data_IF_232239263683
#
_entry.id   IF_232239263683
#
_cell.length_a   1.000
_cell.length_b   1.000
_cell.length_c   1.000
_cell.angle_alpha   90.00
_cell.angle_beta   90.00
_cell.angle_gamma   90.00
#
_symmetry.space_group_name_H-M   'P 1'
#
loop_
_entity.id
_entity.type
_entity.pdbx_description
1 polymer ?
#
# COMPACT_ATOMS: atom_id res chain seq x y z
N UNK A 1 30.15 9.67 -79.54
CA UNK A 1 29.70 9.60 -81.23
C UNK A 1 29.54 7.40 -81.28
N UNK A 2 28.95 7.62 -82.71
CA UNK A 2 28.96 5.58 -82.72
C UNK A 2 28.00 4.83 -82.54
N UNK A 3 27.17 4.49 -82.59
CA UNK A 3 25.89 2.93 -82.11
C UNK A 3 26.73 1.76 -82.60
N UNK A 4 26.51 0.57 -82.42
CA UNK A 4 26.34 -0.78 -82.87
C UNK A 4 27.21 -2.12 -82.49
N UNK A 5 26.34 -2.86 -82.07
CA UNK A 5 25.06 -3.91 -82.42
C UNK A 5 25.49 -5.04 -83.25
N UNK A 6 24.59 -5.65 -82.41
CA UNK A 6 24.69 -7.30 -83.60
C UNK A 6 25.46 -8.48 -83.66
N UNK A 7 25.12 -9.11 -83.30
CA UNK A 7 25.15 -10.50 -83.74
C UNK A 7 25.19 -11.58 -83.22
N UNK A 8 23.92 -12.51 -82.42
CA UNK A 8 23.03 -13.66 -83.12
C UNK A 8 24.13 -15.25 -83.14
N UNK A 9 23.12 -15.84 -82.37
CA UNK A 9 22.92 -17.56 -82.71
C UNK A 9 22.75 -18.46 -81.63
N UNK A 10 22.14 -18.91 -80.83
CA UNK A 10 21.39 -20.64 -80.59
C UNK A 10 22.10 -21.42 -81.64
N UNK A 11 22.02 -22.83 -81.17
CA UNK A 11 21.41 -23.51 -80.11
C UNK A 11 21.96 -24.63 -79.29
N UNK A 12 21.30 -25.52 -79.02
CA UNK A 12 20.92 -27.03 -78.69
C UNK A 12 22.10 -27.49 -77.58
N UNK A 13 21.55 -28.98 -76.59
CA UNK A 13 20.59 -29.74 -76.30
C UNK A 13 21.01 -30.78 -75.06
N UNK A 14 20.14 -30.92 -74.41
CA UNK A 14 19.78 -32.28 -73.45
C UNK A 14 20.39 -31.87 -71.93
N UNK A 15 19.01 -31.74 -71.35
CA UNK A 15 17.79 -32.66 -71.10
C UNK A 15 18.61 -33.58 -70.15
N UNK A 16 18.72 -33.49 -68.57
CA UNK A 16 18.32 -34.51 -67.80
C UNK A 16 17.01 -34.25 -66.68
N UNK A 17 15.65 -34.89 -67.23
CA UNK A 17 15.05 -34.74 -66.16
C UNK A 17 15.28 -35.63 -64.99
N UNK A 18 14.70 -34.91 -63.86
CA UNK A 18 14.82 -35.09 -62.26
C UNK A 18 13.01 -35.02 -61.55
N UNK A 19 12.13 -35.57 -62.23
CA UNK A 19 11.05 -34.79 -61.51
C UNK A 19 11.36 -35.14 -59.64
N UNK A 20 11.17 -33.76 -59.28
CA UNK A 20 10.60 -34.21 -57.68
C UNK A 20 9.74 -32.88 -58.00
N UNK A 21 8.55 -33.06 -57.08
CA UNK A 21 7.13 -32.21 -57.02
C UNK A 21 7.35 -30.76 -56.35
N UNK A 22 7.23 -29.91 -57.00
CA UNK A 22 6.62 -28.55 -55.89
C UNK A 22 5.45 -28.21 -55.39
N UNK A 23 6.09 -28.57 -54.05
CA UNK A 23 4.44 -28.03 -52.84
C UNK A 23 4.61 -26.77 -53.00
N UNK A 24 3.50 -26.05 -53.48
CA UNK A 24 3.46 -24.44 -52.97
C UNK A 24 3.86 -24.49 -51.49
N UNK A 25 4.96 -23.74 -51.07
CA UNK A 25 4.98 -23.41 -49.81
C UNK A 25 3.92 -22.32 -49.82
N UNK A 26 2.76 -22.81 -49.37
CA UNK A 26 2.14 -22.36 -48.68
C UNK A 26 2.19 -21.46 -47.22
N UNK A 27 2.78 -20.03 -47.17
CA UNK A 27 3.36 -19.32 -46.04
C UNK A 27 1.77 -19.55 -45.44
N UNK A 28 1.70 -20.46 -44.32
CA UNK A 28 0.54 -20.61 -43.41
C UNK A 28 1.33 -19.68 -42.58
N UNK A 29 1.64 -18.43 -42.46
CA UNK A 29 1.28 -17.61 -41.33
C UNK A 29 0.42 -18.13 -40.15
N UNK A 30 0.63 -19.10 -39.77
CA UNK A 30 -0.41 -19.24 -38.34
C UNK A 30 -0.38 -18.01 -37.77
N UNK A 31 -1.66 -17.38 -37.43
CA UNK A 31 -1.91 -16.13 -36.63
C UNK A 31 -1.19 -16.41 -35.24
N UNK A 32 0.09 -16.26 -35.37
CA UNK A 32 0.87 -15.85 -33.91
C UNK A 32 -0.20 -15.47 -32.97
N UNK A 33 -0.74 -16.28 -32.16
CA UNK A 33 -1.49 -15.77 -30.88
C UNK A 33 -0.21 -15.01 -30.18
N UNK A 34 -0.30 -13.55 -30.67
CA UNK A 34 -0.49 -12.66 -29.59
C UNK A 34 -0.82 -13.16 -28.34
N UNK A 35 -0.79 -13.83 -27.29
CA UNK A 35 -1.01 -13.43 -25.84
C UNK A 35 -1.32 -11.77 -25.85
N UNK A 36 -3.14 -11.91 -26.38
CA UNK A 36 -3.12 -9.82 -25.83
C UNK A 36 -2.34 -9.91 -24.02
N UNK A 37 -1.58 -9.54 -24.02
CA UNK A 37 -1.49 -9.06 -22.72
C UNK A 37 -2.88 -8.82 -22.04
N UNK A 38 -2.90 -9.86 -21.08
CA UNK A 38 -4.29 -9.64 -20.10
C UNK A 38 -4.28 -7.89 -19.59
N UNK A 39 -4.87 -6.99 -19.98
CA UNK A 39 -5.64 -5.69 -19.76
C UNK A 39 -6.40 -6.29 -18.43
N UNK A 40 -5.86 -6.65 -17.87
CA UNK A 40 -6.61 -7.06 -16.70
C UNK A 40 -6.10 -5.55 -15.59
N UNK A 41 -7.59 -5.24 -15.49
CA UNK A 41 -7.63 -4.25 -14.53
C UNK A 41 -7.42 -4.91 -13.04
N UNK A 42 -6.51 -3.95 -11.97
CA UNK A 42 -6.47 -4.76 -11.19
C UNK A 42 -7.35 -5.55 -10.14
N UNK A 43 -6.90 -7.01 -10.63
CA UNK A 43 -8.30 -8.02 -9.92
C UNK A 43 -7.48 -7.86 -8.39
N UNK A 44 -8.20 -8.11 -7.13
CA UNK A 44 -8.16 -8.44 -5.73
C UNK A 44 -8.48 -7.33 -5.04
N UNK A 45 -9.10 -8.16 -4.22
CA UNK A 45 -9.49 -7.05 -2.69
C UNK A 45 -10.19 -5.91 -2.61
N UNK A 46 -11.11 -5.59 -3.64
CA UNK A 46 -11.93 -4.66 -3.82
C UNK A 46 -13.14 -4.73 -2.63
N UNK A 47 -13.27 -6.07 -2.68
CA UNK A 47 -14.20 -6.20 -1.62
C UNK A 47 -13.65 -5.93 -0.02
N UNK A 48 -12.61 -6.09 0.22
CA UNK A 48 -12.01 -5.03 1.36
C UNK A 48 -11.82 -3.98 0.92
N UNK A 49 -11.49 -3.36 0.61
CA UNK A 49 -11.67 -1.60 -0.14
C UNK A 49 -10.55 -1.36 -0.35
N UNK A 50 -9.57 -2.44 -1.17
CA UNK A 50 -8.34 -1.89 -1.54
C UNK A 50 -7.85 -2.39 -2.49
N UNK A 51 -6.76 -2.55 -3.58
CA UNK A 51 -6.21 -3.16 -4.61
C UNK A 51 -5.18 -4.31 -4.03
N UNK A 52 -4.97 -5.12 -4.58
CA UNK A 52 -3.51 -6.26 -3.74
C UNK A 52 -2.29 -5.31 -4.41
N UNK A 53 -1.37 -5.03 -3.28
CA UNK A 53 -0.24 -4.28 -3.87
C UNK A 53 0.68 -5.23 -5.07
N UNK A 54 0.81 -6.65 -4.69
CA UNK A 54 0.98 -7.62 -5.57
C UNK A 54 1.15 -7.42 -6.99
N UNK A 55 -0.21 -6.91 -7.55
CA UNK A 55 -0.37 -7.34 -8.98
C UNK A 55 0.05 -6.19 -9.93
N UNK A 56 0.53 -4.92 -9.28
CA UNK A 56 0.98 -3.94 -9.79
C UNK A 56 2.68 -4.00 -9.62
N UNK A 57 3.29 -5.11 -9.11
CA UNK A 57 4.53 -4.88 -8.86
C UNK A 57 5.39 -4.74 -7.37
N UNK A 58 4.33 -3.97 -6.20
CA UNK A 58 4.59 -4.14 -5.05
C UNK A 58 4.63 -4.94 -4.11
N UNK A 59 4.48 -4.74 -2.68
CA UNK A 59 4.97 -5.34 -1.94
C UNK A 59 4.41 -5.54 -0.25
N UNK A 60 3.68 -6.35 0.45
CA UNK A 60 3.51 -6.08 1.78
C UNK A 60 4.59 -5.69 2.69
N UNK A 61 5.85 -5.45 2.25
CA UNK A 61 6.51 -4.77 3.30
C UNK A 61 7.02 -3.18 2.65
N UNK A 62 7.99 -2.59 3.71
CA UNK A 62 8.45 -1.31 3.41
C UNK A 62 9.50 -1.29 3.03
N UNK A 63 10.41 -0.48 2.25
CA UNK A 63 11.75 -0.17 2.07
C UNK A 63 12.51 0.29 3.30
N UNK A 64 12.41 -0.50 4.24
CA UNK A 64 13.46 0.40 5.46
C UNK A 64 14.75 0.18 5.61
N UNK A 65 15.84 -0.67 4.85
CA UNK A 65 16.94 -0.96 5.21
C UNK A 65 17.38 0.41 3.99
N UNK A 66 18.85 0.40 3.74
CA UNK A 66 19.84 1.32 3.16
C UNK A 66 19.91 0.85 1.89
N UNK A 67 19.98 -0.72 1.68
CA UNK A 67 20.23 -1.16 0.15
C UNK A 67 18.73 -1.78 0.23
N UNK A 68 17.31 -1.40 0.32
CA UNK A 68 16.26 -2.06 0.12
C UNK A 68 15.83 -3.20 0.19
N UNK A 69 16.39 -3.72 0.58
CA UNK A 69 16.07 -5.65 0.79
C UNK A 69 15.31 -5.90 2.05
N UNK A 70 15.46 -5.14 3.18
CA UNK A 70 14.56 -4.96 4.50
C UNK A 70 13.22 -4.74 4.30
N UNK A 71 12.02 -4.61 5.06
CA UNK A 71 10.95 -3.88 4.92
C UNK A 71 10.37 -4.25 6.33
N UNK A 72 9.54 -3.06 6.49
CA UNK A 72 8.30 -3.34 8.03
C UNK A 72 7.25 -3.93 7.07
N UNK A 73 6.72 -4.51 7.55
CA UNK A 73 5.15 -5.05 7.54
C UNK A 73 4.35 -3.87 7.66
N UNK A 74 3.24 -3.83 6.14
CA UNK A 74 1.92 -3.24 6.08
C UNK A 74 1.39 -4.13 6.37
N UNK A 75 1.17 -3.78 7.70
CA UNK A 75 0.15 -4.84 8.73
C UNK A 75 -1.32 -4.07 9.36
N UNK A 76 -2.07 -3.22 8.65
CA UNK A 76 -2.90 -2.37 8.43
C UNK A 76 -3.50 -1.77 7.17
N UNK A 77 -4.50 -2.13 7.32
CA UNK A 77 -5.54 -1.33 5.60
C UNK A 77 -6.68 -0.30 6.18
N UNK A 78 -7.06 0.88 5.91
CA UNK A 78 -7.54 1.31 6.33
C UNK A 78 -8.12 1.18 5.20
N UNK A 79 -9.76 0.44 4.58
CA UNK A 79 -10.40 0.52 3.74
C UNK A 79 -10.92 1.83 3.36
N UNK A 80 -10.98 1.43 1.95
CA UNK A 80 -12.35 2.38 0.94
C UNK A 80 -13.06 2.67 1.49
N UNK A 81 -13.70 1.47 2.09
CA UNK A 81 -15.40 1.44 2.61
C UNK A 81 -15.28 2.42 3.40
N UNK A 82 -14.23 3.22 4.32
CA UNK A 82 -14.49 3.79 4.76
C UNK A 82 -15.03 5.49 4.77
N UNK A 83 -15.68 6.36 5.70
CA UNK A 83 -16.45 7.77 5.40
C UNK A 83 -15.27 8.67 4.70
N UNK A 84 -15.92 9.13 3.79
CA UNK A 84 -14.85 9.93 2.69
C UNK A 84 -14.18 10.69 3.51
N UNK A 85 -14.37 11.92 4.54
CA UNK A 85 -13.41 12.00 4.79
C UNK A 85 -11.96 11.58 5.88
N UNK A 86 -12.41 10.23 5.89
CA UNK A 86 -11.25 9.58 6.61
C UNK A 86 -10.33 8.92 5.36
N UNK A 87 -10.32 9.14 4.41
CA UNK A 87 -9.73 9.12 2.94
C UNK A 87 -9.04 10.10 2.48
N UNK A 88 -9.25 11.34 3.32
CA UNK A 88 -8.06 11.97 3.14
C UNK A 88 -7.06 12.46 4.48
N UNK A 89 -6.13 13.05 4.00
CA UNK A 89 -5.34 13.08 5.08
C UNK A 89 -5.38 13.77 6.13
N UNK A 90 -6.32 14.66 6.25
CA UNK A 90 -6.44 15.53 7.57
C UNK A 90 -7.70 14.50 8.33
N UNK A 91 -8.71 13.92 7.80
CA UNK A 91 -9.65 12.87 8.42
C UNK A 91 -9.11 12.10 8.82
N UNK A 92 -8.16 11.37 8.04
CA UNK A 92 -7.09 10.07 8.86
C UNK A 92 -6.24 10.38 10.25
N UNK A 93 -5.96 11.90 9.99
CA UNK A 93 -4.70 12.07 11.54
C UNK A 93 -6.04 12.68 12.08
N UNK A 94 -6.80 13.25 12.22
CA UNK A 94 -8.28 13.69 13.05
C UNK A 94 -8.35 12.40 13.72
N UNK A 95 -8.87 11.18 12.99
CA UNK A 95 -9.50 9.78 13.25
C UNK A 95 -8.38 9.59 14.10
N UNK A 96 -6.97 9.42 13.97
CA UNK A 96 -5.74 8.93 14.63
C UNK A 96 -5.49 9.67 15.57
N UNK A 97 -6.19 10.95 15.90
CA UNK A 97 -6.11 11.67 17.04
C UNK A 97 -6.94 10.92 18.04
N UNK A 98 -7.93 10.18 17.64
CA UNK A 98 -9.31 10.14 18.31
C UNK A 98 -8.56 8.13 19.09
N UNK A 99 -7.64 7.76 18.44
CA UNK A 99 -7.86 6.48 18.75
C UNK A 99 -5.72 6.72 19.31
N UNK A 100 -5.48 8.25 20.16
CA UNK A 100 -4.13 8.32 20.51
C UNK A 100 -3.00 8.01 19.89
N UNK A 101 -3.01 8.47 17.90
CA UNK A 101 -1.86 8.23 17.51
C UNK A 101 -2.10 10.00 17.12
N UNK A 102 -0.58 10.79 17.42
CA UNK A 102 -0.16 11.97 16.90
C UNK A 102 0.58 12.22 16.23
N UNK A 103 0.67 13.26 15.42
CA UNK A 103 1.96 13.42 14.30
C UNK A 103 3.26 13.39 15.05
N UNK A 104 4.24 13.18 14.63
CA UNK A 104 5.69 13.20 15.61
C UNK A 104 5.92 14.67 15.69
N UNK A 105 6.57 15.04 17.58
CA UNK A 105 7.24 15.76 17.52
C UNK A 105 8.33 16.34 16.89
N UNK A 106 9.02 17.45 16.08
CA UNK A 106 9.58 18.10 15.41
C UNK A 106 10.04 17.12 14.09
N UNK A 107 9.63 16.07 13.64
CA UNK A 107 9.50 15.17 12.68
C UNK A 107 11.01 14.95 12.90
N UNK A 108 11.60 14.52 14.34
CA UNK A 108 12.93 13.52 14.46
C UNK A 108 12.91 12.07 14.46
N UNK A 109 12.93 11.86 13.16
CA UNK A 109 12.55 10.39 12.28
C UNK A 109 13.83 9.84 12.61
N UNK A 110 14.17 9.04 14.10
CA UNK A 110 15.63 8.40 14.28
C UNK A 110 15.32 6.51 13.19
N UNK A 111 15.98 6.84 12.03
CA UNK A 111 15.68 5.63 11.14
C UNK A 111 15.22 6.57 10.03
N UNK A 112 14.70 8.11 9.47
CA UNK A 112 14.53 8.35 7.87
C UNK A 112 13.55 8.23 7.57
N UNK A 113 12.50 8.47 6.40
CA UNK A 113 11.32 8.01 5.87
C UNK A 113 12.12 6.94 5.01
N UNK A 114 10.55 6.16 5.70
CA UNK A 114 10.85 4.72 4.40
C UNK A 114 9.60 4.87 3.37
N UNK A 115 10.03 4.12 2.40
CA UNK A 115 9.04 4.13 0.88
C UNK A 115 8.60 2.91 0.85
N UNK A 116 6.89 3.10 0.13
CA UNK A 116 6.52 1.13 -0.02
C UNK A 116 6.26 1.84 -1.57
N UNK A 117 6.02 0.53 -2.04
CA UNK A 117 5.43 0.13 -3.54
C UNK A 117 3.80 -0.38 -3.21
N UNK A 118 2.93 0.81 -3.50
CA UNK A 118 1.06 0.46 -3.26
C UNK A 118 0.84 -0.71 -4.26
N UNK A 119 1.85 -0.87 -5.40
CA UNK A 119 1.15 -1.93 -6.44
C UNK A 119 0.07 -0.67 -7.81
N UNK A 120 0.38 0.23 -7.46
CA UNK A 120 -1.10 1.46 -7.97
C UNK A 120 -0.33 2.33 -8.82
N UNK A 121 1.18 1.91 -9.82
CA UNK A 121 1.68 2.63 -10.44
C UNK A 121 2.37 4.00 -10.25
N UNK A 122 2.01 4.28 -9.07
CA UNK A 122 3.32 4.93 -8.37
C UNK A 122 4.88 4.55 -8.55
N UNK A 123 5.34 3.19 -8.16
CA UNK A 123 5.99 2.87 -7.81
C UNK A 123 6.38 3.14 -6.43
N UNK A 124 7.74 2.72 -5.83
CA UNK A 124 8.36 3.11 -4.81
C UNK A 124 8.55 4.50 -3.67
N UNK A 125 7.35 5.40 -3.25
CA UNK A 125 7.41 6.71 -3.27
C UNK A 125 7.55 6.49 -1.42
N UNK A 126 8.00 7.69 -0.54
CA UNK A 126 8.27 8.22 0.41
C UNK A 126 6.65 7.84 1.31
N UNK A 127 6.78 7.54 2.31
CA UNK A 127 5.34 7.96 2.91
C UNK A 127 4.96 9.25 3.88
N UNK A 128 4.01 9.26 3.74
CA UNK A 128 3.30 10.60 3.80
C UNK A 128 3.17 11.06 5.37
N UNK A 129 3.44 10.43 6.60
CA UNK A 129 4.13 11.13 7.75
C UNK A 129 4.35 9.68 8.50
N UNK A 130 5.00 10.15 9.83
CA UNK A 130 4.98 8.86 11.36
C UNK A 130 3.94 9.56 12.16
N UNK A 131 3.15 8.79 12.71
CA UNK A 131 2.46 9.35 13.63
C UNK A 131 3.02 8.05 15.08
N UNK A 132 2.96 8.94 15.97
CA UNK A 132 3.21 8.33 17.62
C UNK A 132 2.56 8.19 18.58
N UNK A 133 2.15 7.05 19.60
CA UNK A 133 1.39 7.11 20.39
C UNK A 133 1.52 8.20 21.42
N UNK A 134 0.43 8.87 21.74
CA UNK A 134 0.36 10.57 22.60
C UNK A 134 0.07 10.60 23.65
N UNK A 135 0.29 8.61 24.29
CA UNK A 135 -0.12 8.84 25.76
C UNK A 135 -1.41 9.97 27.04
N UNK A 136 -2.29 10.22 25.53
CA UNK A 136 -3.44 11.20 25.99
C UNK A 136 -2.86 12.76 26.14
N UNK A 137 -1.70 12.83 25.76
CA UNK A 137 -1.08 14.13 25.87
C UNK A 137 -0.91 14.35 24.18
N UNK A 138 -1.82 15.83 23.75
CA UNK A 138 -1.52 16.02 22.44
C UNK A 138 -0.08 17.19 22.01
N UNK A 139 0.03 17.56 23.06
CA UNK A 139 1.34 18.43 22.84
C UNK A 139 2.79 18.11 22.81
N UNK A 140 2.80 16.66 24.16
CA UNK A 140 4.28 16.35 24.46
C UNK A 140 4.11 14.75 24.69
N UNK A 141 2.85 14.05 24.09
CA UNK A 141 2.73 13.05 24.24
C UNK A 141 3.89 12.23 23.64
N UNK A 142 3.77 12.59 21.95
CA UNK A 142 4.67 11.84 20.89
C UNK A 142 6.27 12.45 21.60
N UNK A 143 6.57 13.29 22.52
CA UNK A 143 8.12 13.29 23.15
C UNK A 143 8.04 12.55 24.06
N UNK A 144 7.35 12.19 24.28
CA UNK A 144 7.27 10.70 25.68
C UNK A 144 7.15 9.61 25.00
N UNK A 145 6.44 9.58 23.25
CA UNK A 145 6.68 8.26 23.09
C UNK A 145 8.18 8.35 22.85
N UNK A 146 9.05 9.14 22.29
CA UNK A 146 10.17 9.35 22.28
C UNK A 146 11.37 9.17 23.01
N UNK A 147 10.46 9.71 24.57
CA UNK A 147 11.63 9.16 25.30
C UNK A 147 11.38 7.59 25.66
N UNK A 148 10.13 7.29 26.00
CA UNK A 148 10.02 6.16 26.91
C UNK A 148 9.98 4.84 25.37
N UNK A 149 9.15 4.92 24.40
CA UNK A 149 9.06 3.93 23.57
C UNK A 149 7.71 3.37 23.46
N UNK A 150 7.39 3.42 22.46
CA UNK A 150 5.94 3.23 22.23
C UNK A 150 5.27 2.32 20.77
N UNK A 151 3.50 2.47 20.78
CA UNK A 151 3.44 2.22 19.36
C UNK A 151 3.59 3.74 18.19
N UNK A 152 3.75 3.21 16.79
CA UNK A 152 3.60 4.21 15.76
C UNK A 152 3.25 3.52 14.56
N UNK A 153 3.67 4.26 13.95
CA UNK A 153 2.81 4.05 12.56
C UNK A 153 3.56 4.67 11.35
N UNK A 154 3.85 4.24 10.68
CA UNK A 154 3.86 4.79 8.70
C UNK A 154 3.04 4.39 8.08
N UNK A 155 2.54 5.51 7.18
CA UNK A 155 1.45 5.46 5.95
C UNK A 155 1.41 5.84 4.70
N UNK A 156 1.05 5.45 3.93
CA UNK A 156 1.19 5.64 2.51
C UNK A 156 -0.83 5.71 2.36
N UNK A 157 -1.05 6.51 0.81
CA UNK A 157 -1.79 6.18 0.37
C UNK A 157 -1.72 5.44 -1.19
N UNK A 158 -3.08 4.61 -1.60
CA UNK A 158 -3.35 3.97 -2.56
C UNK A 158 -4.01 5.14 -3.47
N UNK A 159 -3.21 5.95 -4.41
CA UNK A 159 -3.16 6.43 -4.88
C UNK A 159 -3.20 6.88 -6.39
N UNK A 160 -2.43 5.65 -6.92
CA UNK A 160 -2.02 5.92 -8.19
C UNK A 160 -2.36 5.84 -9.21
N UNK A 161 -2.06 5.91 -10.62
CA UNK A 161 -2.89 6.17 -11.71
C UNK A 161 -3.37 4.60 -11.99
N UNK A 162 -2.63 3.32 -11.83
CA UNK A 162 -3.34 1.97 -12.04
C UNK A 162 -4.03 1.28 -10.91
N UNK A 163 -4.76 1.71 -10.34
CA UNK A 163 -5.03 0.90 -8.93
C UNK A 163 -5.40 2.23 -7.58
N UNK A 164 -5.62 3.15 -7.80
CA UNK A 164 -6.57 4.09 -6.92
C UNK A 164 -7.97 3.76 -6.31
N UNK A 165 -7.53 3.38 -4.67
CA UNK A 165 -8.71 2.86 -4.08
C UNK A 165 -8.60 4.07 -3.21
N UNK A 166 -7.52 5.08 -2.91
CA UNK A 166 -7.93 5.68 -1.47
C UNK A 166 -7.87 5.39 -0.59
N UNK A 167 -7.33 4.08 -0.11
CA UNK A 167 -7.35 3.45 0.97
C UNK A 167 -6.15 3.82 1.80
N UNK A 168 -5.74 3.59 2.53
CA UNK A 168 -4.70 3.77 3.54
C UNK A 168 -3.75 2.34 3.64
N UNK A 169 -2.49 2.28 3.63
CA UNK A 169 -1.13 1.12 4.14
C UNK A 169 -0.61 1.99 4.96
N UNK A 170 -0.73 1.30 6.44
CA UNK A 170 0.38 1.35 7.49
C UNK A 170 1.05 0.16 7.50
N UNK A 171 2.11 0.91 8.20
CA UNK A 171 3.58 -0.29 8.85
C UNK A 171 3.08 0.34 10.00
N UNK A 172 2.75 -0.65 10.91
CA UNK A 172 2.66 -0.10 12.47
C UNK A 172 3.59 -1.14 13.57
N UNK A 173 3.70 -0.56 14.56
CA UNK A 173 5.22 -1.04 15.10
C UNK A 173 5.15 -0.37 16.69
N UNK A 174 6.07 -1.52 17.73
CA UNK A 174 6.35 -1.14 18.70
C UNK A 174 7.55 -1.12 19.59
N UNK A 175 8.25 0.03 19.92
CA UNK A 175 9.48 0.30 20.14
C UNK A 175 9.65 0.60 21.45
N UNK A 176 11.23 0.56 21.52
CA UNK A 176 11.60 0.64 22.92
C UNK A 176 11.63 1.61 23.24
N UNK A 177 12.34 2.24 24.13
CA UNK A 177 12.39 3.65 24.55
C UNK A 177 14.22 4.21 23.53
N UNK A 178 14.31 5.55 23.22
CA UNK A 178 15.43 6.44 23.13
C UNK A 178 16.64 5.55 23.89
N UNK A 179 16.61 5.57 25.15
CA UNK A 179 17.80 4.52 25.58
C UNK A 179 18.55 2.98 25.48
N UNK A 180 17.34 2.58 24.97
CA UNK A 180 17.51 1.23 24.30
C UNK A 180 17.09 1.09 22.46
N UNK A 181 17.59 2.98 21.81
CA UNK A 181 17.75 3.18 20.61
C UNK A 181 16.43 2.76 19.70
N UNK A 182 15.29 2.91 20.31
CA UNK A 182 13.86 2.29 18.99
C UNK A 182 14.18 1.02 19.01
N UNK A 183 14.86 0.40 19.62
CA UNK A 183 14.63 -0.85 19.21
C UNK A 183 13.31 -1.68 18.77
N UNK A 184 13.00 -1.95 17.72
CA UNK A 184 11.42 -3.01 17.99
C UNK A 184 11.59 -3.68 18.96
N UNK A 185 10.53 -4.01 19.85
CA UNK A 185 10.31 -5.20 20.70
C UNK A 185 10.05 -6.43 20.38
N UNK A 186 10.17 -7.40 21.08
CA UNK A 186 9.80 -8.50 20.96
C UNK A 186 7.95 -8.69 20.59
N UNK A 187 7.81 -9.48 19.09
CA UNK A 187 6.42 -9.17 18.45
C UNK A 187 5.88 -7.86 18.32
N UNK A 188 6.97 -6.93 17.88
CA UNK A 188 6.56 -5.38 17.89
C UNK A 188 5.51 -5.40 16.65
N UNK A 189 5.90 -5.79 15.36
CA UNK A 189 4.83 -5.25 14.74
C UNK A 189 3.47 -6.09 14.49
N UNK A 190 3.26 -7.21 15.19
CA UNK A 190 2.26 -7.55 15.75
C UNK A 190 1.00 -6.90 16.56
N UNK A 191 2.21 -6.19 18.08
CA UNK A 191 1.63 -5.87 18.87
C UNK A 191 1.16 -4.58 18.40
N UNK A 192 2.14 -3.75 17.46
CA UNK A 192 1.77 -2.41 16.69
C UNK A 192 0.23 -2.26 16.24
N UNK A 193 0.13 -3.78 15.50
CA UNK A 193 -1.19 -3.60 14.84
C UNK A 193 -2.50 -3.55 15.91
N UNK A 194 -2.10 -4.60 17.05
CA UNK A 194 -3.14 -5.26 17.92
C UNK A 194 -3.72 -4.31 18.45
N UNK A 195 -2.65 -3.26 19.08
CA UNK A 195 -2.80 -1.78 19.69
C UNK A 195 -3.12 -0.64 18.97
N UNK A 196 -2.71 -0.64 17.71
CA UNK A 196 -4.05 0.44 16.76
C UNK A 196 -5.01 -0.01 17.00
N UNK A 197 -5.43 -1.40 16.23
CA UNK A 197 -7.06 -2.00 16.19
C UNK A 197 -7.78 -2.17 17.40
N UNK A 198 -7.45 -2.42 18.55
CA UNK A 198 -8.04 -1.92 19.87
C UNK A 198 -8.21 -1.02 20.59
N UNK A 199 -7.73 0.35 20.19
CA UNK A 199 -8.02 1.74 19.96
C UNK A 199 -9.06 1.94 19.29
N UNK A 200 -8.53 1.46 18.04
CA UNK A 200 -9.84 1.89 16.63
C UNK A 200 -11.47 1.00 17.06
N UNK A 201 -11.32 0.18 17.43
CA UNK A 201 -12.54 -0.79 17.49
C UNK A 201 -13.03 -0.94 19.21
N UNK A 202 -12.80 0.44 19.81
CA UNK A 202 -13.53 0.52 21.13
C UNK A 202 -15.22 0.74 20.92
N UNK A 203 -15.57 -0.45 21.64
CA UNK A 203 -17.29 -0.30 21.37
C UNK A 203 -18.18 0.69 21.73
N UNK A 204 -17.38 1.86 22.11
CA UNK A 204 -18.34 3.29 22.42
C UNK A 204 -18.22 4.41 21.14
N UNK A 205 -17.58 3.66 20.15
CA UNK A 205 -16.52 4.43 19.48
C UNK A 205 -15.66 5.47 19.81
N UNK A 206 -15.03 6.47 19.60
CA UNK A 206 -13.69 7.26 19.64
C UNK A 206 -13.93 8.66 19.21
N UNK A 207 -13.59 10.31 20.15
CA UNK A 207 -14.24 11.04 19.61
C UNK A 207 -12.68 11.53 19.55
N UNK A 208 -12.53 12.29 18.37
CA UNK A 208 -10.60 13.68 18.30
C UNK A 208 -11.33 14.51 19.31
N UNK A 209 -10.19 14.83 20.01
CA UNK A 209 -10.16 15.76 20.79
C UNK A 209 -10.09 16.87 20.33
N UNK A 210 -9.70 17.19 18.83
CA UNK A 210 -9.84 18.47 18.43
C UNK A 210 -11.15 19.03 17.56
N UNK A 211 -11.50 17.86 16.76
CA UNK A 211 -12.80 18.16 15.78
C UNK A 211 -14.16 17.80 16.69
N UNK A 212 -13.89 17.11 17.85
CA UNK A 212 -15.12 16.62 18.16
C UNK A 212 -15.69 15.63 17.51
N UNK A 213 -15.43 15.23 16.06
CA UNK A 213 -15.62 14.17 15.62
C UNK A 213 -16.16 13.02 16.62
N UNK A 214 -17.29 11.95 16.34
CA UNK A 214 -17.28 10.68 16.97
C UNK A 214 -17.23 9.58 15.83
N UNK A 215 -16.44 8.26 15.63
CA UNK A 215 -15.88 7.52 15.01
C UNK A 215 -16.07 6.32 15.57
N UNK A 216 -16.76 5.54 14.89
CA UNK A 216 -16.89 3.92 14.61
C UNK A 216 -15.98 2.88 14.01
N UNK A 217 -15.01 2.16 14.57
CA UNK A 217 -14.53 1.11 13.83
C UNK A 217 -14.87 -0.18 13.89
N UNK A 218 -14.77 -1.39 12.52
CA UNK A 218 -14.53 -2.13 12.53
C UNK A 218 -12.85 -2.59 11.74
N UNK A 219 -12.73 -4.26 12.38
CA UNK A 219 -12.00 -4.69 11.71
C UNK A 219 -12.07 -5.90 11.46
N UNK A 220 -11.47 -6.46 10.40
CA UNK A 220 -10.94 -8.33 10.49
C UNK A 220 -9.66 -8.52 9.71
N UNK A 221 -8.82 -9.70 10.10
CA UNK A 221 -8.17 -9.83 9.81
C UNK A 221 -8.00 -10.44 8.32
N UNK A 222 -6.75 -10.65 7.65
CA UNK A 222 -6.65 -11.22 6.07
C UNK A 222 -5.21 -11.57 5.81
N UNK A 223 -4.47 -12.72 5.72
CA UNK A 223 -3.17 -13.07 6.11
C UNK A 223 -2.72 -12.70 4.29
N UNK A 224 -1.54 -11.77 4.41
CA UNK A 224 -1.41 -11.37 2.95
C UNK A 224 0.58 -11.74 3.01
N UNK A 225 1.03 -11.79 4.15
CA UNK A 225 2.43 -12.20 4.50
C UNK A 225 2.45 -13.91 5.14
N UNK A 226 3.74 -14.07 4.80
CA UNK A 226 3.72 -15.45 5.26
C UNK A 226 4.18 -15.46 7.08
N UNK A 227 3.23 -16.23 7.20
CA UNK A 227 3.05 -16.50 8.73
C UNK A 227 4.27 -16.98 9.76
N UNK A 228 5.06 -16.61 10.52
CA UNK A 228 6.16 -16.60 11.43
C UNK A 228 7.40 -16.86 10.44
N UNK A 229 7.19 -15.74 8.94
CA UNK A 229 8.70 -15.16 8.48
C UNK A 229 9.23 -14.31 9.27
N UNK A 230 10.58 -14.46 9.00
CA UNK A 230 11.82 -13.81 9.22
C UNK A 230 11.88 -12.75 7.70
N UNK A 231 12.12 -13.60 6.94
CA UNK A 231 12.18 -13.60 5.34
C UNK A 231 11.99 -11.70 5.30
N UNK A 232 13.04 -11.10 5.06
CA UNK A 232 12.24 -9.52 4.24
C UNK A 232 12.20 -8.90 5.44
N UNK A 233 12.10 -9.14 6.40
CA UNK A 233 11.58 -8.52 7.86
C UNK A 233 12.30 -7.73 8.40
N UNK A 234 12.43 -6.53 8.92
CA UNK A 234 13.25 -5.67 9.24
C UNK A 234 13.41 -6.24 10.94
N UNK A 235 15.14 -6.26 11.30
CA UNK A 235 15.40 -6.72 12.76
C UNK A 235 15.14 -8.02 12.69
N UNK A 236 14.81 -8.98 11.36
CA UNK A 236 14.03 -10.40 11.85
C UNK A 236 13.09 -10.93 12.80
N UNK A 237 12.22 -10.25 12.91
CA UNK A 237 10.92 -10.03 14.02
C UNK A 237 9.99 -10.97 12.98
N UNK A 238 9.58 -12.41 13.48
CA UNK A 238 8.57 -13.06 13.09
C UNK A 238 7.42 -12.41 13.27
N UNK A 239 6.24 -12.43 12.11
CA UNK A 239 4.88 -11.87 12.33
C UNK A 239 3.80 -13.02 12.20
N UNK A 240 3.13 -13.40 12.85
CA UNK A 240 1.85 -13.97 12.16
C UNK A 240 1.21 -13.98 10.95
N UNK A 241 1.52 -12.65 10.15
CA UNK A 241 1.66 -12.97 8.71
C UNK A 241 0.13 -12.09 8.27
N UNK A 242 -0.61 -11.50 9.06
CA UNK A 242 -2.00 -11.04 9.10
C UNK A 242 -2.02 -9.53 8.87
N UNK A 243 -2.95 -8.96 8.18
CA UNK A 243 -3.05 -7.53 8.23
C UNK A 243 -4.58 -7.40 8.15
N UNK A 244 -4.59 -6.26 9.56
CA UNK A 244 -5.78 -5.68 9.72
C UNK A 244 -6.42 -5.12 8.82
N UNK A 245 -7.87 -5.23 8.34
CA UNK A 245 -8.70 -4.14 7.30
C UNK A 245 -9.61 -3.74 8.51
N UNK A 246 -9.62 -2.38 8.52
CA UNK A 246 -10.29 -0.97 9.45
C UNK A 246 -11.22 -1.07 8.36
N UNK A 247 -12.58 -0.58 9.25
CA UNK A 247 -13.36 0.38 8.02
C UNK A 247 -13.92 1.01 9.27
N UNK A 248 -14.01 2.61 8.84
CA UNK A 248 -14.50 3.60 9.94
C UNK A 248 -15.57 4.41 9.26
N UNK A 249 -16.31 4.54 10.35
CA UNK A 249 -17.27 5.70 10.11
C UNK A 249 -17.55 6.65 11.18
N UNK A 250 -18.12 7.94 10.48
CA UNK A 250 -18.31 9.01 10.75
C UNK A 250 -19.58 8.96 11.75
N UNK A 251 -20.23 8.94 12.83
CA UNK A 251 -20.91 8.38 13.68
C UNK A 251 -21.78 10.20 14.28
N UNK A 252 -21.12 10.93 14.48
CA UNK A 252 -21.37 12.48 15.09
C UNK A 252 -20.56 13.34 15.12
N UNK A 253 -21.29 14.67 15.62
CA UNK A 253 -20.46 15.55 16.37
C UNK A 253 -20.78 15.48 17.68
N UNK A 254 -19.74 16.18 19.05
CA UNK A 254 -20.55 16.32 20.35
C UNK A 254 -20.67 17.83 19.98
N UNK A 255 -20.71 19.15 19.13
CA UNK A 255 -20.90 19.92 19.61
C UNK A 255 -21.95 20.44 18.90
N UNK A 256 -23.10 19.44 18.03
CA UNK A 256 -24.27 19.70 17.99
C UNK A 256 -25.67 19.35 18.89
N UNK A 257 -25.11 19.19 20.58
CA UNK A 257 -25.93 18.85 21.71
C UNK A 257 -26.51 20.36 22.60
N UNK A 258 -25.92 21.51 22.30
CA UNK A 258 -26.40 22.54 23.00
C UNK A 258 -26.79 23.59 21.94
N UNK A 259 -28.14 24.19 21.75
CA UNK A 259 -28.79 24.84 20.89
C UNK A 259 -29.89 24.65 20.00
N UNK A 260 -30.81 24.71 20.22
CA UNK A 260 -31.96 25.96 20.51
C UNK A 260 -33.06 25.46 20.92
N UNK A 261 -33.60 25.99 21.82
CA UNK A 261 -35.49 25.57 22.16
C UNK A 261 -35.71 26.26 21.54
N UNK A 262 -36.30 26.10 20.27
CA UNK A 262 -37.71 26.75 19.74
C UNK A 262 -38.92 27.52 20.51
N UNK A 263 -38.06 28.52 21.16
CA UNK A 263 -39.56 28.97 21.81
C UNK A 263 -40.34 29.56 20.72
N UNK A 264 -41.63 29.39 20.34
CA UNK A 264 -42.78 29.81 19.63
C UNK A 264 -43.18 30.72 19.89
N UNK A 265 -43.21 31.82 19.97
CA UNK A 265 -44.21 33.07 19.92
C UNK A 265 -44.91 32.66 18.47
#
# INVERSE_FOLDING_TARGET
>A
MALNSCFRALPLLSALVALLSASPLSVNAAPRRTAALSEGGPEGFQELGFYDVRHGGGRWLTYAAHNGTLGEPMNIVVSNKSHPYILTEAGFQDWCLSIQYAKQFLDITLGGKQQADLGDGNGPHNQTNLLRYDYFDLKLGTLNETLMGGSHLRYWQQNGPKANSSAWFLAASVEKSLAEHHMIVPNGYDRGRDEFVGNATASNGTVSPVSHIRFSATSRKHRFLRAHSRHGINHAIPTDGDVAIVTVKVIGNEKGKGGLASKRT
#
